data_IF_369817422385
#
_entry.id   IF_369817422385
#
_cell.length_a   1.000
_cell.length_b   1.000
_cell.length_c   1.000
_cell.angle_alpha   90.00
_cell.angle_beta   90.00
_cell.angle_gamma   90.00
#
_symmetry.space_group_name_H-M   'P 1'
#
loop_
_entity.id
_entity.type
_entity.pdbx_description
1 polymer ?
#
# COMPACT_ATOMS: atom_id res chain seq x y z
N UNK A 1 -70.11 16.48 -11.43
CA UNK A 1 -68.46 17.25 -11.60
C UNK A 1 -67.36 16.22 -11.78
N UNK A 2 -67.06 15.42 -13.15
CA UNK A 2 -66.34 14.66 -13.93
C UNK A 2 -64.59 15.17 -13.39
N UNK A 3 -63.93 15.03 -12.29
CA UNK A 3 -62.52 14.96 -12.53
C UNK A 3 -61.83 13.95 -12.90
N UNK A 4 -61.72 13.42 -13.87
CA UNK A 4 -61.29 12.33 -15.14
C UNK A 4 -59.80 12.47 -14.25
N UNK A 5 -59.04 11.82 -13.25
CA UNK A 5 -58.01 12.30 -12.92
C UNK A 5 -57.13 11.52 -13.82
N UNK A 6 -56.09 12.10 -14.15
CA UNK A 6 -54.88 11.60 -15.60
C UNK A 6 -54.76 10.25 -15.19
N UNK A 7 -55.01 9.57 -15.58
CA UNK A 7 -54.64 8.27 -15.60
C UNK A 7 -52.94 8.13 -15.86
N UNK A 8 -52.65 6.73 -14.83
CA UNK A 8 -51.04 6.89 -15.39
C UNK A 8 -51.08 5.80 -16.38
N UNK A 9 -50.15 5.82 -17.44
CA UNK A 9 -49.81 4.42 -17.71
C UNK A 9 -47.98 4.08 -17.79
N UNK A 10 -48.37 2.51 -18.28
CA UNK A 10 -46.87 1.94 -18.03
C UNK A 10 -46.64 1.50 -19.31
N UNK A 11 -45.97 1.87 -20.31
CA UNK A 11 -45.71 1.60 -21.80
C UNK A 11 -45.04 0.19 -21.81
N UNK A 12 -44.04 0.18 -20.67
CA UNK A 12 -43.94 -1.43 -21.14
C UNK A 12 -44.45 -2.63 -20.26
N UNK A 13 -45.45 -2.56 -19.77
CA UNK A 13 -46.09 -3.51 -19.29
C UNK A 13 -47.91 -3.32 -20.34
N UNK A 14 -48.18 -2.17 -20.74
CA UNK A 14 -49.59 -1.59 -21.31
C UNK A 14 -50.65 -1.86 -20.26
N UNK A 15 -50.11 -1.31 -19.11
CA UNK A 15 -51.33 -1.22 -18.33
C UNK A 15 -51.21 0.36 -17.57
N UNK A 16 -52.97 0.33 -17.57
CA UNK A 16 -53.25 1.63 -16.73
C UNK A 16 -53.31 1.59 -15.50
N UNK A 17 -53.18 3.22 -14.35
CA UNK A 17 -53.30 2.81 -13.13
C UNK A 17 -53.87 4.55 -12.58
N UNK A 18 -55.03 4.26 -11.94
CA UNK A 18 -56.03 4.97 -11.59
C UNK A 18 -54.99 6.18 -10.85
N UNK A 19 -53.89 5.84 -10.00
CA UNK A 19 -53.42 6.04 -8.97
C UNK A 19 -51.95 6.16 -8.89
N UNK A 20 -50.98 7.11 -8.38
CA UNK A 20 -49.47 6.65 -8.67
C UNK A 20 -48.87 6.00 -7.64
N UNK A 21 -49.38 5.51 -6.58
CA UNK A 21 -49.11 4.76 -5.84
C UNK A 21 -49.35 2.88 -6.23
N UNK A 22 -50.20 2.80 -6.99
CA UNK A 22 -50.97 1.88 -7.60
C UNK A 22 -49.35 1.09 -8.91
N UNK A 23 -49.23 2.58 -9.37
CA UNK A 23 -48.35 2.66 -10.71
C UNK A 23 -46.90 1.84 -10.31
N UNK A 24 -46.35 2.95 -8.81
CA UNK A 24 -45.25 2.53 -8.40
C UNK A 24 -44.85 0.79 -7.59
N UNK A 25 -46.30 0.69 -6.85
CA UNK A 25 -46.08 -1.04 -6.43
C UNK A 25 -46.07 -1.57 -7.72
N UNK A 26 -46.86 -1.27 -8.88
CA UNK A 26 -46.76 -2.34 -10.51
C UNK A 26 -45.31 -2.09 -10.61
N UNK A 27 -44.34 -1.32 -10.40
CA UNK A 27 -42.91 -1.03 -11.29
C UNK A 27 -42.24 -1.76 -10.06
N UNK A 28 -42.41 -1.21 -8.83
CA UNK A 28 -41.72 -2.13 -7.77
C UNK A 28 -41.98 -3.75 -7.61
N UNK A 29 -43.19 -4.07 -7.85
CA UNK A 29 -43.52 -5.78 -8.16
C UNK A 29 -43.19 -6.51 -9.36
N UNK A 30 -43.44 -6.17 -10.28
CA UNK A 30 -43.03 -6.54 -11.74
C UNK A 30 -42.14 -7.13 -12.02
N UNK A 31 -41.75 -8.42 -12.63
CA UNK A 31 -40.57 -9.10 -13.06
C UNK A 31 -40.26 -8.93 -14.56
N UNK A 32 -41.26 -7.78 -15.09
CA UNK A 32 -41.27 -6.68 -16.18
C UNK A 32 -40.21 -5.74 -16.47
N UNK A 33 -40.13 -5.04 -15.11
CA UNK A 33 -39.38 -3.74 -14.69
C UNK A 33 -37.86 -4.10 -14.24
N UNK A 34 -36.58 -3.68 -14.32
CA UNK A 34 -35.50 -3.42 -13.82
C UNK A 34 -35.44 -2.50 -12.47
N UNK A 35 -36.18 -2.82 -11.78
CA UNK A 35 -36.57 -2.21 -10.68
C UNK A 35 -35.64 -2.10 -9.11
N UNK A 36 -34.58 -1.33 -8.92
CA UNK A 36 -34.25 -0.60 -7.66
C UNK A 36 -34.77 -0.90 -6.53
N UNK A 37 -35.19 -2.21 -5.79
CA UNK A 37 -36.03 -2.11 -4.13
C UNK A 37 -35.27 -1.29 -3.43
N UNK A 38 -33.54 -1.59 -3.41
CA UNK A 38 -33.24 -0.49 -2.44
C UNK A 38 -33.05 0.52 -2.26
N UNK A 39 -33.86 1.46 -3.42
CA UNK A 39 -34.01 2.85 -3.47
C UNK A 39 -35.41 3.05 -3.16
N UNK A 40 -35.74 4.12 -2.32
CA UNK A 40 -36.98 4.04 -1.66
C UNK A 40 -37.83 4.92 -2.76
N UNK A 41 -37.42 4.99 -3.96
CA UNK A 41 -38.30 5.21 -5.68
C UNK A 41 -38.79 3.88 -6.33
N UNK A 42 -37.51 3.03 -5.74
CA UNK A 42 -37.87 1.49 -7.12
C UNK A 42 -37.92 2.38 -8.62
N UNK A 43 -36.59 2.69 -8.52
CA UNK A 43 -36.20 3.72 -9.82
C UNK A 43 -36.01 2.08 -10.87
N UNK A 44 -36.79 2.60 -12.13
CA UNK A 44 -36.96 1.61 -13.07
C UNK A 44 -35.82 1.46 -14.16
N UNK A 45 -34.96 1.17 -14.42
CA UNK A 45 -34.03 1.17 -15.45
C UNK A 45 -34.31 0.32 -16.86
N UNK A 46 -34.01 0.96 -18.16
CA UNK A 46 -34.61 0.59 -19.29
C UNK A 46 -33.69 -0.71 -19.58
N UNK A 47 -32.86 -1.41 -19.02
CA UNK A 47 -32.11 -2.81 -18.73
C UNK A 47 -31.50 -3.23 -17.97
N UNK A 48 -31.37 -4.43 -17.39
CA UNK A 48 -30.77 -5.23 -16.52
C UNK A 48 -29.50 -4.81 -16.21
N UNK A 49 -28.98 -4.05 -17.30
CA UNK A 49 -27.28 -4.11 -17.04
C UNK A 49 -27.07 -2.15 -16.78
N UNK A 50 -28.02 -1.74 -16.72
CA UNK A 50 -28.45 -0.14 -16.29
C UNK A 50 -28.27 -0.52 -14.30
N UNK A 51 -29.52 -1.56 -14.05
CA UNK A 51 -30.00 -1.62 -12.86
C UNK A 51 -28.81 -2.52 -12.21
N UNK A 52 -28.16 -3.12 -12.78
CA UNK A 52 -26.74 -4.27 -12.14
C UNK A 52 -25.23 -2.90 -12.14
N UNK A 53 -25.18 -2.35 -12.92
CA UNK A 53 -24.09 -1.10 -12.43
C UNK A 53 -24.81 -0.31 -11.19
N UNK A 54 -25.71 -0.11 -11.24
CA UNK A 54 -26.56 1.17 -10.31
C UNK A 54 -26.67 0.56 -9.07
N UNK A 55 -26.46 -1.01 -8.81
CA UNK A 55 -26.70 -1.86 -7.84
C UNK A 55 -25.07 -1.87 -7.55
N UNK A 56 -23.86 -1.49 -8.42
CA UNK A 56 -22.77 -1.60 -7.76
C UNK A 56 -21.99 -0.55 -7.54
N UNK A 57 -22.60 0.69 -7.86
CA UNK A 57 -22.30 1.95 -7.90
C UNK A 57 -22.90 3.07 -6.62
N UNK A 58 -24.05 2.06 -6.79
CA UNK A 58 -24.99 3.05 -4.83
C UNK A 58 -25.33 1.81 -3.86
N UNK A 59 -25.13 0.53 -4.35
CA UNK A 59 -25.56 -0.09 -3.08
C UNK A 59 -24.57 -1.27 -2.99
N UNK A 60 -23.19 -1.11 -3.50
CA UNK A 60 -22.41 -1.74 -3.01
C UNK A 60 -22.40 -3.09 -3.45
N UNK A 61 -22.73 -3.44 -4.41
CA UNK A 61 -23.38 -4.71 -4.65
C UNK A 61 -22.12 -5.22 -5.69
N UNK A 62 -21.39 -6.79 -5.04
CA UNK A 62 -20.82 -7.45 -6.23
C UNK A 62 -21.18 -8.80 -6.71
N UNK A 63 -21.21 -8.44 -7.96
CA UNK A 63 -21.94 -9.11 -8.91
C UNK A 63 -21.11 -10.42 -9.13
N UNK A 64 -20.03 -10.98 -8.97
CA UNK A 64 -19.18 -12.31 -9.17
C UNK A 64 -19.37 -13.14 -8.04
N UNK A 65 -19.80 -12.30 -6.77
CA UNK A 65 -20.11 -12.50 -4.98
C UNK A 65 -21.55 -12.80 -4.87
N UNK A 66 -22.81 -12.04 -5.57
CA UNK A 66 -23.85 -11.67 -5.37
C UNK A 66 -24.27 -11.63 -3.81
N UNK A 67 -23.41 -10.24 -3.55
CA UNK A 67 -23.45 -9.71 -1.76
C UNK A 67 -23.25 -8.45 -2.62
N UNK A 68 -24.33 -7.85 -1.49
CA UNK A 68 -23.57 -6.36 -0.75
C UNK A 68 -22.93 -6.17 0.46
N UNK A 69 -22.04 -5.15 -0.12
CA UNK A 69 -20.86 -4.74 1.37
C UNK A 69 -21.64 -4.10 2.29
N UNK A 70 -21.60 -3.74 3.62
CA UNK A 70 -22.00 -2.97 4.44
C UNK A 70 -21.80 -1.37 4.33
N UNK A 71 -20.15 -1.26 3.56
CA UNK A 71 -20.13 0.00 3.09
C UNK A 71 -18.93 -0.04 1.87
N UNK A 72 -18.33 0.92 1.23
CA UNK A 72 -17.92 1.32 0.19
C UNK A 72 -16.30 0.83 0.62
N UNK A 73 -15.91 1.16 2.04
CA UNK A 73 -14.56 0.48 2.20
C UNK A 73 -14.74 -1.27 2.22
N UNK A 74 -16.01 -1.92 2.86
CA UNK A 74 -16.45 -3.17 2.94
C UNK A 74 -16.05 -3.62 1.61
N UNK A 75 -16.81 -3.04 0.78
CA UNK A 75 -16.69 -2.77 -0.76
C UNK A 75 -15.12 -3.46 -1.16
N UNK A 76 -14.56 -2.17 -1.11
CA UNK A 76 -12.86 -2.20 -1.53
C UNK A 76 -12.50 -3.65 -1.20
N UNK A 77 -12.31 -3.51 0.30
CA UNK A 77 -11.85 -4.31 1.07
C UNK A 77 -11.76 -5.93 0.62
N UNK A 78 -13.11 -6.40 0.31
CA UNK A 78 -13.89 -7.60 -0.47
C UNK A 78 -13.47 -7.54 -1.93
N UNK A 79 -13.25 -6.78 -2.83
CA UNK A 79 -12.33 -6.63 -4.15
C UNK A 79 -11.33 -6.80 -3.89
N UNK A 80 -10.36 -6.47 -2.73
CA UNK A 80 -8.59 -6.61 -2.75
C UNK A 80 -8.44 -7.94 -2.40
N UNK A 81 -8.96 -8.90 -1.13
CA UNK A 81 -9.18 -10.01 -0.92
C UNK A 81 -9.84 -10.88 -1.74
N UNK A 82 -11.06 -11.03 -2.72
CA UNK A 82 -11.60 -11.96 -3.19
C UNK A 82 -11.64 -11.81 -5.00
N UNK A 83 -11.50 -10.71 -5.36
CA UNK A 83 -10.75 -10.71 -6.40
C UNK A 83 -9.72 -9.80 -6.81
N UNK A 84 -8.89 -9.73 -6.23
CA UNK A 84 -7.62 -9.28 -6.04
C UNK A 84 -7.04 -7.80 -6.70
N UNK A 85 -8.13 -6.81 -6.64
CA UNK A 85 -7.87 -5.47 -6.98
C UNK A 85 -6.64 -5.07 -6.45
N UNK A 86 -5.81 -3.62 -7.35
CA UNK A 86 -4.81 -3.59 -7.24
C UNK A 86 -5.43 -2.01 -6.65
N UNK A 87 -5.04 -1.86 -5.49
CA UNK A 87 -5.51 -0.64 -4.66
C UNK A 87 -5.38 0.58 -5.03
N UNK A 88 -3.53 0.88 -5.76
CA UNK A 88 -3.18 1.66 -6.56
C UNK A 88 -4.09 2.14 -7.70
N UNK A 89 -3.94 1.28 -9.15
CA UNK A 89 -4.53 1.74 -10.03
C UNK A 89 -6.37 1.66 -10.23
N UNK A 90 -6.54 0.43 -9.47
CA UNK A 90 -8.42 -0.56 -9.42
C UNK A 90 -8.35 -1.32 -10.68
N UNK A 91 -7.35 -1.68 -11.38
CA UNK A 91 -7.18 -3.27 -11.72
C UNK A 91 -7.80 -4.08 -11.88
N UNK A 92 -8.62 -5.12 -11.95
CA UNK A 92 -8.79 -6.52 -11.05
C UNK A 92 -7.57 -7.72 -11.95
N UNK A 93 -7.47 -8.53 -10.52
CA UNK A 93 -6.70 -9.87 -11.30
C UNK A 93 -7.25 -11.13 -11.51
N UNK A 94 -6.86 -11.73 -11.95
CA UNK A 94 -7.59 -13.28 -11.60
C UNK A 94 -7.47 -14.18 -10.60
N UNK A 95 -5.62 -13.85 -10.16
CA UNK A 95 -5.29 -14.45 -8.77
C UNK A 95 -4.09 -13.45 -7.88
N UNK A 96 -4.01 -14.26 -6.70
CA UNK A 96 -2.44 -13.50 -6.20
C UNK A 96 -1.49 -13.07 -6.76
N UNK A 97 -0.73 -13.71 -7.33
CA UNK A 97 0.16 -14.26 -7.98
C UNK A 97 0.20 -12.93 -9.23
N UNK A 98 -0.84 -13.15 -10.29
CA UNK A 98 -0.67 -11.73 -10.95
C UNK A 98 -0.58 -10.58 -10.66
N UNK A 99 -1.10 -10.52 -9.52
CA UNK A 99 -1.95 -8.85 -9.24
C UNK A 99 -0.04 -9.03 -8.54
N UNK A 100 0.60 -9.65 -7.54
CA UNK A 100 1.97 -9.45 -6.80
C UNK A 100 2.96 -9.01 -8.25
N UNK A 101 2.60 -9.82 -9.85
CA UNK A 101 3.34 -9.71 -10.41
C UNK A 101 3.27 -7.96 -10.65
N UNK A 102 1.85 -7.41 -11.34
CA UNK A 102 1.43 -6.19 -11.40
C UNK A 102 2.01 -5.15 -10.45
N UNK A 103 2.48 -5.31 -9.53
CA UNK A 103 2.41 -4.60 -8.22
C UNK A 103 3.92 -3.64 -8.18
N UNK A 104 4.52 -4.43 -9.06
CA UNK A 104 6.02 -4.09 -9.49
C UNK A 104 5.92 -3.30 -10.32
N UNK A 105 5.17 -2.54 -11.46
CA UNK A 105 4.65 -1.44 -11.95
C UNK A 105 4.27 -0.08 -11.62
N UNK A 106 3.78 -0.55 -10.26
CA UNK A 106 3.72 0.81 -9.27
C UNK A 106 4.58 1.10 -7.98
N UNK A 107 5.99 0.44 -8.11
CA UNK A 107 7.17 0.96 -7.50
C UNK A 107 7.34 2.19 -8.23
N UNK A 108 7.92 3.23 -7.27
CA UNK A 108 8.61 4.35 -7.59
C UNK A 108 9.62 4.17 -8.30
N UNK A 109 9.74 4.64 -9.71
CA UNK A 109 10.69 4.58 -10.38
C UNK A 109 12.21 5.31 -9.97
N UNK A 110 13.20 5.11 -9.41
CA UNK A 110 14.37 5.93 -9.33
C UNK A 110 14.01 6.16 -7.90
N UNK A 111 15.08 5.42 -6.79
CA UNK A 111 15.56 6.08 -5.42
C UNK A 111 16.88 7.03 -5.74
N UNK A 112 16.95 8.42 -5.26
CA UNK A 112 18.19 8.92 -5.45
C UNK A 112 19.07 8.85 -4.02
N UNK A 113 20.26 8.59 -3.94
CA UNK A 113 20.84 8.60 -3.02
C UNK A 113 20.61 9.71 -2.15
N UNK A 114 20.84 9.56 -0.76
CA UNK A 114 20.71 10.74 0.05
C UNK A 114 21.81 11.99 0.42
N UNK A 115 22.89 11.61 -0.52
CA UNK A 115 24.11 11.62 -0.12
C UNK A 115 25.10 12.44 -1.48
N UNK A 116 24.64 11.92 -2.65
CA UNK A 116 24.78 12.00 -3.84
C UNK A 116 24.34 11.92 -5.54
N UNK A 117 24.90 12.59 -6.45
CA UNK A 117 23.17 12.71 -7.21
C UNK A 117 22.89 11.37 -7.78
N UNK A 118 23.42 10.13 -7.29
CA UNK A 118 23.39 8.50 -8.11
C UNK A 118 21.95 8.44 -8.05
N UNK A 119 21.13 7.53 -8.98
CA UNK A 119 20.00 7.53 -9.28
C UNK A 119 20.31 5.39 -8.89
N UNK A 120 18.93 4.34 -8.10
CA UNK A 120 19.31 3.55 -8.09
C UNK A 120 17.69 2.85 -8.45
N UNK A 121 17.95 1.83 -8.78
CA UNK A 121 16.44 1.20 -9.10
C UNK A 121 15.46 0.67 -7.99
N UNK A 122 15.90 0.67 -6.64
CA UNK A 122 15.59 0.08 -5.57
C UNK A 122 16.42 1.22 -4.29
N UNK A 123 15.28 0.70 -3.03
CA UNK A 123 16.09 1.46 -1.69
C UNK A 123 16.91 0.54 -1.21
N UNK A 124 16.65 -1.16 -1.30
CA UNK A 124 17.92 -2.02 -1.02
C UNK A 124 19.37 -1.40 -2.43
N UNK A 125 19.05 -1.40 -3.60
CA UNK A 125 20.25 -0.97 -4.26
C UNK A 125 20.82 -0.07 -3.94
N UNK A 126 20.21 1.42 -3.15
CA UNK A 126 20.57 2.45 -2.80
C UNK A 126 21.70 2.65 -1.52
N UNK A 127 20.44 1.45 -0.69
CA UNK A 127 21.38 1.34 0.76
C UNK A 127 22.58 0.43 0.43
N UNK A 128 23.04 -0.56 -0.57
CA UNK A 128 23.72 -1.22 -0.44
C UNK A 128 25.01 0.00 -1.09
N UNK A 129 24.76 0.77 -1.93
CA UNK A 129 25.81 1.78 -2.63
C UNK A 129 26.56 2.37 -1.06
N UNK A 130 25.47 3.06 -0.07
CA UNK A 130 25.94 3.34 0.98
C UNK A 130 26.83 2.48 1.44
N UNK A 131 26.66 1.36 2.45
CA UNK A 131 27.11 0.30 3.16
C UNK A 131 28.43 -0.88 2.32
N UNK A 132 28.47 -0.24 1.24
CA UNK A 132 29.68 -0.43 0.28
C UNK A 132 30.39 0.22 0.30
N UNK A 133 30.52 1.40 0.90
CA UNK A 133 31.17 2.30 0.51
C UNK A 133 31.95 3.13 -0.72
N UNK A 134 30.85 2.78 -1.47
CA UNK A 134 30.87 3.46 -3.07
C UNK A 134 30.05 4.57 -3.13
N UNK A 135 29.81 5.09 -1.96
CA UNK A 135 29.22 6.47 -2.11
C UNK A 135 30.56 7.90 -1.71
N UNK A 136 30.54 8.46 -2.58
CA UNK A 136 31.73 9.95 -2.92
C UNK A 136 31.40 10.75 -1.71
N UNK A 137 30.30 10.75 -1.05
CA UNK A 137 29.96 11.88 -0.19
C UNK A 137 30.88 10.90 1.77
N UNK A 138 31.33 9.58 1.73
CA UNK A 138 32.36 9.14 2.68
C UNK A 138 31.37 8.37 3.15
N UNK A 139 29.86 8.22 3.28
CA UNK A 139 29.14 7.74 4.30
C UNK A 139 29.34 6.32 3.79
N UNK A 140 29.31 5.44 4.85
CA UNK A 140 29.77 4.40 4.80
C UNK A 140 28.65 3.35 5.98
N UNK A 141 29.42 2.08 5.86
CA UNK A 141 28.43 1.16 6.28
C UNK A 141 27.52 1.34 7.97
N UNK A 142 29.31 2.07 8.79
CA UNK A 142 28.94 2.41 10.28
C UNK A 142 28.57 3.27 10.34
N UNK A 143 28.22 4.67 9.56
CA UNK A 143 27.20 5.68 9.59
C UNK A 143 25.98 5.04 9.15
N UNK A 144 25.26 4.38 8.77
CA UNK A 144 23.64 3.22 8.51
C UNK A 144 23.85 2.71 10.00
N UNK A 145 24.96 2.07 10.24
CA UNK A 145 24.77 1.02 11.42
C UNK A 145 24.38 2.09 12.62
N UNK A 146 24.93 3.40 12.72
CA UNK A 146 24.69 4.54 14.04
C UNK A 146 23.37 4.98 13.85
N UNK A 147 23.12 5.34 12.83
CA UNK A 147 21.73 6.15 12.70
C UNK A 147 20.80 4.68 12.72
N UNK A 148 20.50 4.26 12.35
CA UNK A 148 19.99 2.65 12.66
C UNK A 148 19.88 2.08 14.25
N UNK A 149 20.97 2.33 14.81
CA UNK A 149 21.11 2.04 16.43
C UNK A 149 20.10 3.04 16.82
N UNK A 150 20.45 4.80 16.75
CA UNK A 150 19.96 5.55 17.25
C UNK A 150 18.30 5.52 17.10
N UNK A 151 17.97 5.29 16.09
CA UNK A 151 16.46 4.95 15.75
C UNK A 151 15.71 4.01 16.40
N UNK A 152 16.18 2.43 16.77
CA UNK A 152 16.36 1.51 17.32
C UNK A 152 16.12 2.17 19.26
N UNK A 153 17.23 2.69 19.52
CA UNK A 153 17.00 2.93 21.35
C UNK A 153 15.96 4.33 21.34
N UNK A 154 15.40 5.11 20.44
CA UNK A 154 14.04 5.38 20.85
C UNK A 154 12.89 4.98 20.89
N UNK A 155 12.91 3.67 20.52
CA UNK A 155 11.56 3.06 20.36
C UNK A 155 11.78 1.83 21.90
N UNK A 156 12.90 1.58 22.64
CA UNK A 156 13.18 0.69 23.40
C UNK A 156 12.97 -0.90 22.85
N UNK A 157 14.18 -1.67 22.46
CA UNK A 157 13.96 -2.72 21.08
C UNK A 157 13.33 -3.80 22.21
N UNK A 158 12.53 -4.43 21.95
CA UNK A 158 12.02 -5.70 22.19
C UNK A 158 13.20 -7.03 21.57
N UNK A 159 14.18 -6.90 20.88
CA UNK A 159 15.55 -7.40 20.16
C UNK A 159 16.67 -7.45 20.11
N UNK A 160 17.41 -8.13 20.24
CA UNK A 160 18.97 -7.92 20.17
C UNK A 160 19.35 -7.75 18.67
N UNK A 161 18.52 -7.52 17.90
CA UNK A 161 18.92 -7.24 16.24
C UNK A 161 18.02 -5.67 15.67
N UNK A 162 18.86 -5.08 15.25
CA UNK A 162 18.26 -3.98 14.53
C UNK A 162 17.70 -3.98 13.59
N UNK A 163 18.30 -5.06 12.27
CA UNK A 163 17.74 -4.84 10.92
C UNK A 163 16.96 -6.59 10.98
N UNK A 164 15.30 -6.49 11.25
CA UNK A 164 14.37 -7.98 11.14
C UNK A 164 13.66 -7.67 10.20
N UNK A 165 12.87 -8.47 9.92
CA UNK A 165 11.52 -8.16 9.62
C UNK A 165 10.27 -8.57 10.43
N UNK A 166 9.49 -7.68 10.30
CA UNK A 166 8.65 -7.85 11.40
C UNK A 166 7.43 -9.02 11.19
N UNK A 167 7.73 -9.17 9.48
CA UNK A 167 6.85 -10.37 9.30
C UNK A 167 6.94 -11.63 9.49
N UNK A 168 8.16 -11.74 8.82
CA UNK A 168 8.57 -13.23 8.93
C UNK A 168 9.88 -13.24 10.33
N UNK A 169 9.89 -12.37 11.34
CA UNK A 169 11.01 -12.28 12.38
C UNK A 169 12.60 -13.10 11.97
N UNK A 170 12.89 -13.02 10.95
CA UNK A 170 13.86 -12.93 10.07
C UNK A 170 14.93 -11.88 10.64
N UNK A 171 16.11 -11.86 11.24
CA UNK A 171 17.09 -11.28 11.29
C UNK A 171 18.22 -10.96 10.20
N UNK A 172 18.63 -9.98 9.64
CA UNK A 172 19.75 -9.35 8.36
C UNK A 172 20.41 -9.20 9.28
N UNK A 173 22.22 -8.30 8.56
CA UNK A 173 23.23 -7.65 9.40
C UNK A 173 23.08 -6.24 8.71
N UNK A 174 22.75 -6.08 7.30
CA UNK A 174 22.54 -5.04 7.03
C UNK A 174 21.37 -4.27 6.50
N UNK A 175 21.35 -2.75 6.41
CA UNK A 175 20.02 -2.28 5.97
C UNK A 175 19.52 -2.80 4.69
N UNK A 176 20.51 -2.84 3.76
CA UNK A 176 20.25 -3.41 2.36
C UNK A 176 19.05 -4.73 2.30
N UNK A 177 19.50 -6.03 3.66
CA UNK A 177 19.62 -7.15 3.15
C UNK A 177 18.28 -6.97 3.28
N UNK A 178 17.59 -6.44 4.13
CA UNK A 178 16.45 -6.33 4.91
C UNK A 178 15.50 -5.66 3.96
N UNK A 179 15.90 -4.63 3.39
CA UNK A 179 15.22 -3.95 2.38
C UNK A 179 15.24 -4.86 1.00
N UNK A 180 15.67 -5.83 0.66
CA UNK A 180 15.95 -6.72 -0.33
C UNK A 180 14.75 -7.34 -0.43
N UNK A 181 14.78 -7.99 1.12
CA UNK A 181 14.08 -9.32 1.46
C UNK A 181 12.70 -8.77 1.74
N UNK A 182 11.95 -7.46 2.16
CA UNK A 182 11.08 -6.78 1.72
C UNK A 182 10.43 -6.50 0.44
N UNK A 183 11.65 -6.10 -0.60
CA UNK A 183 11.69 -5.63 -2.10
C UNK A 183 10.96 -7.35 -3.10
N UNK A 184 11.28 -8.42 -2.09
CA UNK A 184 11.24 -9.28 -2.73
C UNK A 184 10.11 -10.54 -2.20
N UNK A 185 10.05 -11.09 -3.35
CA UNK A 185 8.60 -12.56 -2.79
C UNK A 185 9.28 -13.34 -1.34
N UNK A 186 10.84 -12.99 -1.24
CA UNK A 186 11.44 -13.96 0.49
C UNK A 186 10.68 -13.98 1.43
N UNK A 187 9.66 -13.07 1.09
CA UNK A 187 8.65 -13.22 2.67
C UNK A 187 7.29 -13.69 2.71
N UNK A 188 7.27 -14.84 3.20
CA UNK A 188 6.29 -15.54 3.22
C UNK A 188 4.70 -15.21 3.39
N UNK A 189 4.87 -13.73 4.73
CA UNK A 189 3.97 -12.51 4.90
C UNK A 189 3.32 -11.87 4.03
N UNK A 190 3.68 -11.43 3.18
CA UNK A 190 3.73 -10.93 1.75
C UNK A 190 4.71 -9.95 1.83
N UNK A 191 4.24 -8.91 0.64
CA UNK A 191 5.10 -7.71 0.18
C UNK A 191 4.80 -6.79 1.59
N UNK A 192 5.40 -6.21 1.88
CA UNK A 192 5.20 -4.94 3.02
C UNK A 192 4.24 -4.75 4.06
N UNK A 193 3.95 -6.02 4.59
CA UNK A 193 2.82 -6.47 5.59
C UNK A 193 3.84 -5.81 6.96
N UNK A 194 3.01 -4.93 7.88
CA UNK A 194 4.15 -4.17 9.11
C UNK A 194 5.19 -3.53 8.35
N UNK A 195 4.92 -3.01 7.29
CA UNK A 195 6.14 -2.14 7.32
C UNK A 195 6.35 -0.84 7.12
N UNK A 196 5.72 -0.29 8.71
CA UNK A 196 5.55 1.11 9.35
C UNK A 196 6.40 1.17 10.19
N UNK A 197 7.41 -0.33 10.72
CA UNK A 197 8.92 0.00 11.01
C UNK A 197 10.06 0.03 10.05
N UNK A 198 10.05 -0.47 9.50
CA UNK A 198 11.09 -0.55 8.30
C UNK A 198 10.64 0.87 7.69
N UNK A 199 10.08 1.58 6.90
CA UNK A 199 9.78 2.57 6.86
C UNK A 199 9.92 3.88 7.83
N UNK A 200 9.20 4.03 8.82
CA UNK A 200 9.67 4.79 9.75
C UNK A 200 11.40 4.83 9.83
N UNK A 201 12.05 3.65 9.50
CA UNK A 201 13.96 3.86 10.09
C UNK A 201 14.22 4.25 8.84
N UNK A 202 13.87 4.02 7.57
CA UNK A 202 14.48 4.17 5.98
C UNK A 202 14.01 6.16 6.46
N UNK A 203 12.86 6.70 7.11
CA UNK A 203 12.41 8.09 6.56
C UNK A 203 13.66 8.79 7.83
N UNK A 204 13.96 7.84 9.25
CA UNK A 204 14.95 8.34 9.96
C UNK A 204 16.28 8.74 9.30
N UNK A 205 16.66 8.39 9.15
CA UNK A 205 18.11 7.67 8.18
C UNK A 205 17.90 8.70 7.28
N UNK A 206 16.95 8.85 6.39
CA UNK A 206 17.04 10.00 5.32
C UNK A 206 17.11 10.79 5.82
N UNK A 207 16.84 11.36 6.83
CA UNK A 207 16.20 12.83 7.57
C UNK A 207 17.86 13.08 8.36
N UNK A 208 18.63 12.31 8.60
CA UNK A 208 19.57 12.28 9.65
C UNK A 208 21.03 12.25 9.18
N UNK A 209 21.10 11.94 7.55
CA UNK A 209 22.27 11.06 7.21
C UNK A 209 23.03 12.38 6.69
N UNK A 210 22.29 13.34 6.07
CA UNK A 210 22.93 14.75 5.34
C UNK A 210 24.13 15.29 6.94
N UNK A 211 23.82 15.24 7.95
CA UNK A 211 24.71 15.40 9.23
C UNK A 211 25.75 15.02 9.31
N UNK A 212 25.89 13.59 8.34
CA UNK A 212 26.92 13.07 8.33
C UNK A 212 27.83 12.87 7.20
N UNK A 213 27.80 14.06 6.50
CA UNK A 213 28.41 14.30 5.34
C UNK A 213 29.10 15.26 5.62
N UNK A 214 30.75 15.23 5.31
CA UNK A 214 31.75 16.27 6.42
C UNK A 214 31.56 17.29 5.02
N UNK A 215 31.77 18.61 6.13
CA UNK A 215 31.77 19.74 5.44
C UNK A 215 32.97 20.30 4.65
N UNK A 216 33.08 20.25 3.00
CA UNK A 216 34.40 20.43 2.30
C UNK A 216 35.25 21.48 2.72
N UNK A 217 34.54 22.82 3.34
CA UNK A 217 34.64 23.91 3.62
C UNK A 217 36.21 23.87 4.79
N UNK A 218 36.57 22.93 6.11
CA UNK A 218 36.78 22.16 6.75
C UNK A 218 38.52 22.01 6.88
N UNK A 219 38.72 21.59 5.33
CA UNK A 219 40.29 21.84 4.82
C UNK A 219 41.19 22.92 4.38
N UNK A 220 41.53 24.32 4.58
CA UNK A 220 42.43 24.91 4.54
C UNK A 220 43.17 25.50 6.14
N UNK A 221 44.14 24.77 6.56
CA UNK A 221 45.31 24.71 7.24
C UNK A 221 45.91 24.22 8.05
N UNK A 222 46.81 23.60 7.69
CA UNK A 222 47.83 23.31 8.78
C UNK A 222 47.53 22.27 9.75
N UNK A 223 48.47 21.33 9.96
CA UNK A 223 49.11 20.35 11.02
C UNK A 223 48.13 19.39 11.71
N UNK A 224 48.30 18.05 11.10
CA UNK A 224 48.17 17.02 12.40
C UNK A 224 47.07 16.75 13.07
N UNK A 225 45.95 16.64 12.36
CA UNK A 225 44.89 15.71 13.04
C UNK A 225 44.53 14.40 12.32
N UNK A 226 45.11 13.60 13.40
CA UNK A 226 44.50 12.48 12.71
C UNK A 226 43.24 11.72 12.94
N UNK A 227 42.81 11.04 12.39
CA UNK A 227 41.17 11.20 12.71
C UNK A 227 40.37 11.04 13.42
N UNK A 228 39.71 11.81 13.94
CA UNK A 228 38.52 11.90 15.24
C UNK A 228 38.80 10.29 15.88
N UNK A 229 39.31 9.67 16.52
CA UNK A 229 38.64 8.66 16.90
C UNK A 229 37.54 8.13 16.71
N UNK A 230 36.83 7.82 15.70
CA UNK A 230 35.23 7.27 15.97
C UNK A 230 35.04 6.17 17.57
N UNK A 231 34.52 6.63 18.50
CA UNK A 231 34.15 6.36 19.51
C UNK A 231 33.98 4.82 19.34
N UNK A 232 34.79 3.79 19.74
CA UNK A 232 34.58 2.47 20.09
C UNK A 232 33.88 1.83 20.65
N UNK A 233 32.35 1.52 20.12
CA UNK A 233 31.23 1.29 20.90
C UNK A 233 31.36 -0.12 21.16
N UNK A 234 31.38 -0.96 21.56
CA UNK A 234 30.61 -2.55 22.10
C UNK A 234 29.44 -2.94 21.17
N UNK A 235 29.98 -3.02 19.91
CA UNK A 235 28.77 -3.82 19.02
C UNK A 235 28.66 -5.17 19.39
N UNK A 236 27.25 -5.65 19.94
CA UNK A 236 27.10 -6.80 20.48
C UNK A 236 28.04 -7.69 19.35
N UNK A 237 28.22 -8.86 19.03
CA UNK A 237 28.87 -9.74 18.59
C UNK A 237 28.06 -10.55 18.01
N UNK A 238 27.09 -10.37 16.86
CA UNK A 238 26.08 -11.19 15.92
C UNK A 238 26.26 -12.66 16.08
N UNK A 239 26.34 -13.74 16.73
CA UNK A 239 26.70 -15.03 16.36
C UNK A 239 25.56 -15.33 15.99
N UNK A 240 25.84 -15.59 14.34
CA UNK A 240 24.73 -16.32 13.82
C UNK A 240 24.91 -17.92 13.50
N UNK A 241 23.79 -18.43 14.71
CA UNK A 241 24.14 -20.17 14.16
C UNK A 241 23.05 -20.02 13.58
N UNK A 242 23.99 -21.06 12.27
CA UNK A 242 22.97 -21.81 11.47
C UNK A 242 22.16 -22.70 11.64
N UNK A 243 21.19 -23.13 11.45
CA UNK A 243 20.06 -24.35 11.31
C UNK A 243 20.31 -25.28 11.91
N UNK A 244 19.56 -25.82 12.91
CA UNK A 244 19.82 -27.02 13.88
C UNK A 244 18.42 -27.73 12.93
#
# INVERSE_FOLDING_TARGET
MNQTGKEIFCARCNIRFSLPKYYRAHVGYSINHNACHLCGNHQDFETFTSLQKHLEDHHFYCEPCNWFAPSAIGLRQHNTCKHYLCVACGDYFPNAHELNGHAFRHRPRGVSCYCCPQDFSTLSAMFNHLESGNCPSGVGPDDILELAANFVRSFKPEKDYIFFCHGCQKPFRRMCDLLQHSETSSCNEGYWKGSGYVGSMVTYIATCIPDFIPDPDENDDNDEAAPTPHPKFDIPRIIITGPT
#
